data_IF_833567322897
#
_entry.id   IF_833567322897
#
_cell.length_a   1.000
_cell.length_b   1.000
_cell.length_c   1.000
_cell.angle_alpha   90.00
_cell.angle_beta   90.00
_cell.angle_gamma   90.00
#
_symmetry.space_group_name_H-M   'P 1'
#
loop_
_entity.id
_entity.type
_entity.pdbx_description
1 polymer ?
#
# COMPACT_ATOMS: atom_id res chain seq x y z
N UNK A 1 -50.42 -39.80 -13.26
CA UNK A 1 -49.70 -39.60 -12.55
C UNK A 1 -48.52 -38.15 -12.69
N UNK A 2 -48.86 -37.42 -12.10
CA UNK A 2 -48.34 -35.83 -12.40
C UNK A 2 -47.87 -35.69 -11.03
N UNK A 3 -46.22 -35.80 -11.34
CA UNK A 3 -45.85 -34.87 -9.61
C UNK A 3 -45.17 -33.45 -9.67
N UNK A 4 -46.14 -33.26 -9.10
CA UNK A 4 -45.54 -31.66 -8.92
C UNK A 4 -44.52 -30.97 -8.03
N UNK A 5 -43.55 -30.67 -8.02
CA UNK A 5 -42.59 -30.56 -7.49
C UNK A 5 -42.48 -28.66 -7.32
N UNK A 6 -43.22 -28.41 -6.18
CA UNK A 6 -43.13 -26.78 -5.99
C UNK A 6 -41.82 -26.62 -5.20
N UNK A 7 -41.10 -25.99 -5.94
CA UNK A 7 -39.08 -25.28 -5.31
C UNK A 7 -39.88 -24.32 -4.43
N UNK A 8 -39.79 -24.12 -3.41
CA UNK A 8 -40.18 -23.14 -2.46
C UNK A 8 -39.16 -22.41 -2.87
N UNK A 9 -39.23 -20.77 -3.19
CA UNK A 9 -38.03 -20.09 -2.99
C UNK A 9 -38.23 -19.34 -1.23
N UNK A 10 -37.11 -19.49 -0.55
CA UNK A 10 -36.99 -19.06 0.78
C UNK A 10 -36.51 -17.54 0.37
N UNK A 11 -37.41 -16.68 0.85
CA UNK A 11 -37.25 -15.26 0.57
C UNK A 11 -36.04 -14.86 2.22
N UNK A 12 -34.66 -14.70 1.44
CA UNK A 12 -33.77 -13.94 2.63
C UNK A 12 -34.48 -12.87 3.10
N UNK A 13 -35.11 -12.78 4.65
CA UNK A 13 -35.45 -11.68 5.23
C UNK A 13 -34.00 -10.90 5.28
N UNK A 14 -34.09 -9.68 4.40
CA UNK A 14 -32.91 -8.80 5.32
C UNK A 14 -33.14 -8.49 6.90
N UNK A 15 -32.22 -9.56 7.56
CA UNK A 15 -32.13 -8.43 9.63
C UNK A 15 -31.10 -7.25 8.85
N UNK A 16 -31.53 -6.25 8.99
CA UNK A 16 -30.88 -4.77 9.79
C UNK A 16 -29.59 -5.04 11.05
N UNK A 17 -29.17 -6.32 10.60
CA UNK A 17 -28.38 -6.77 11.83
C UNK A 17 -27.40 -5.07 11.58
N UNK A 18 -27.55 -4.49 12.70
CA UNK A 18 -25.95 -2.77 12.78
C UNK A 18 -24.86 -3.99 13.13
N UNK A 19 -24.44 -3.86 11.72
CA UNK A 19 -23.04 -4.44 12.12
C UNK A 19 -22.07 -3.44 12.78
N UNK A 20 -21.60 -4.31 13.61
CA UNK A 20 -20.65 -3.44 15.19
C UNK A 20 -19.39 -3.18 14.53
N UNK A 21 -19.20 -1.90 14.49
CA UNK A 21 -18.51 -0.85 14.38
C UNK A 21 -16.95 -1.30 14.34
N UNK A 22 -15.88 -1.87 14.21
CA UNK A 22 -14.85 -2.38 14.09
C UNK A 22 -14.20 -0.81 14.93
N UNK A 23 -13.11 -1.07 16.00
CA UNK A 23 -12.61 0.08 16.47
C UNK A 23 -11.22 -0.43 15.77
N UNK A 24 -10.92 0.54 14.62
CA UNK A 24 -9.99 0.12 13.44
C UNK A 24 -9.08 1.65 13.98
N UNK A 25 -7.46 1.78 13.87
CA UNK A 25 -6.86 2.56 14.07
C UNK A 25 -6.13 2.79 13.00
N UNK A 26 -5.87 3.39 11.78
CA UNK A 26 -4.88 3.73 10.75
C UNK A 26 -4.29 4.77 10.99
N UNK A 27 -3.14 4.15 10.89
CA UNK A 27 -1.56 4.92 11.02
C UNK A 27 -0.96 4.95 10.08
N UNK A 28 -0.65 6.14 9.23
CA UNK A 28 0.40 6.60 8.30
C UNK A 28 2.08 6.54 9.16
N UNK A 29 3.46 6.15 8.04
CA UNK A 29 4.21 6.43 8.63
C UNK A 29 4.96 7.38 8.14
N UNK A 30 5.35 8.52 9.20
CA UNK A 30 6.35 9.39 9.00
C UNK A 30 6.91 9.67 7.63
N UNK A 31 6.70 9.83 6.54
CA UNK A 31 7.43 10.04 5.43
C UNK A 31 7.78 11.73 5.22
N UNK A 32 8.22 12.78 6.30
CA UNK A 32 8.24 14.01 6.26
C UNK A 32 9.60 14.09 5.81
N UNK A 33 10.31 13.66 6.31
CA UNK A 33 11.71 13.44 5.90
C UNK A 33 12.82 13.43 4.60
N UNK A 34 11.54 12.06 4.11
CA UNK A 34 11.83 11.45 2.44
C UNK A 34 11.25 12.34 1.49
N UNK A 35 9.89 13.10 1.62
CA UNK A 35 9.24 14.58 1.16
C UNK A 35 10.61 15.68 0.88
N UNK A 36 11.04 16.07 2.21
CA UNK A 36 12.48 16.92 1.94
C UNK A 36 13.40 16.82 0.97
N UNK A 37 13.95 15.29 0.79
CA UNK A 37 15.30 14.92 0.10
C UNK A 37 14.93 14.64 -0.92
N UNK A 38 13.45 14.57 -1.62
CA UNK A 38 12.94 13.80 -3.13
C UNK A 38 12.84 15.48 -3.14
N UNK A 39 12.60 16.21 -2.55
CA UNK A 39 12.21 18.12 -3.32
C UNK A 39 13.72 18.69 -3.69
N UNK A 40 14.53 18.09 -3.05
CA UNK A 40 15.97 18.22 -3.93
C UNK A 40 16.89 17.51 -5.10
N UNK A 41 15.71 16.65 -5.47
CA UNK A 41 16.18 16.10 -6.84
C UNK A 41 15.27 16.88 -7.70
N UNK A 42 16.50 16.28 -9.02
CA UNK A 42 16.37 17.31 -10.26
C UNK A 42 15.37 16.67 -10.76
N UNK A 43 14.55 17.18 -12.03
CA UNK A 43 13.45 16.35 -12.99
C UNK A 43 14.23 15.03 -13.42
N UNK A 44 14.99 15.19 -13.86
CA UNK A 44 15.62 14.33 -14.81
C UNK A 44 16.27 13.25 -13.67
N UNK A 45 16.51 13.02 -12.39
CA UNK A 45 16.87 12.67 -11.46
C UNK A 45 15.28 11.79 -11.06
N UNK A 46 13.93 12.35 -10.88
CA UNK A 46 12.86 11.79 -10.78
C UNK A 46 12.41 10.94 -11.81
N UNK A 47 12.27 11.60 -12.88
CA UNK A 47 12.19 10.54 -14.13
C UNK A 47 12.83 9.17 -14.44
N UNK A 48 14.52 9.41 -13.74
CA UNK A 48 14.96 8.16 -13.74
C UNK A 48 14.72 7.15 -12.48
N UNK A 49 13.92 7.47 -11.38
CA UNK A 49 13.54 7.21 -10.18
C UNK A 49 12.04 6.43 -11.10
N UNK A 50 11.41 7.67 -11.91
CA UNK A 50 9.96 6.90 -12.45
C UNK A 50 10.10 5.43 -13.30
N UNK A 51 11.09 5.71 -14.17
CA UNK A 51 11.39 4.71 -14.85
C UNK A 51 11.82 3.20 -14.42
N UNK A 52 12.61 3.54 -12.98
CA UNK A 52 12.95 1.93 -12.38
C UNK A 52 11.81 1.40 -11.49
N UNK A 53 11.49 2.48 -10.40
CA UNK A 53 9.95 2.11 -9.32
C UNK A 53 9.20 2.97 -9.57
N UNK A 54 8.74 2.81 -10.48
CA UNK A 54 7.39 3.41 -11.09
C UNK A 54 6.83 4.69 -10.37
N UNK A 55 5.54 4.87 -9.93
CA UNK A 55 4.67 5.67 -9.39
C UNK A 55 5.15 6.08 -7.67
N UNK A 56 5.87 5.76 -7.44
CA UNK A 56 6.24 5.33 -5.90
C UNK A 56 6.69 6.65 -5.22
N UNK A 57 7.42 7.81 -5.64
CA UNK A 57 7.71 8.95 -5.49
C UNK A 57 6.47 10.25 -5.57
N UNK A 58 5.26 10.01 -6.43
CA UNK A 58 4.09 10.11 -6.67
C UNK A 58 3.09 9.97 -5.25
N UNK A 59 2.92 8.64 -5.09
CA UNK A 59 2.32 7.82 -3.94
C UNK A 59 2.82 8.66 -2.67
N UNK A 60 3.82 9.11 -2.08
CA UNK A 60 4.57 9.73 -1.83
C UNK A 60 4.12 11.01 -1.15
N UNK A 61 3.96 11.57 -2.09
CA UNK A 61 3.64 12.85 -2.16
C UNK A 61 1.65 12.94 -1.49
N UNK A 62 1.05 11.73 -1.40
CA UNK A 62 -0.76 11.99 -1.63
C UNK A 62 -0.49 11.77 -0.03
N UNK A 63 -1.69 12.66 -0.02
CA UNK A 63 -2.06 12.71 1.97
C UNK A 63 -3.18 11.84 2.02
N UNK A 64 -2.87 10.80 2.68
CA UNK A 64 -4.26 10.11 2.70
C UNK A 64 -5.25 10.27 4.10
N UNK A 65 -6.24 10.57 3.76
CA UNK A 65 -7.25 11.09 4.43
C UNK A 65 -7.51 9.69 5.32
N UNK A 66 -6.65 9.15 6.41
CA UNK A 66 -7.40 8.53 7.27
C UNK A 66 -9.01 8.09 7.49
N UNK A 67 -9.29 8.59 7.55
CA UNK A 67 -11.08 8.60 8.07
C UNK A 67 -11.60 8.19 6.90
N UNK A 68 -11.38 7.56 5.80
CA UNK A 68 -12.21 7.83 4.37
C UNK A 68 -11.40 5.97 5.02
N UNK A 69 -10.54 5.53 4.89
CA UNK A 69 -9.95 4.21 4.99
C UNK A 69 -10.67 3.67 6.51
N UNK A 70 -10.97 4.39 7.31
CA UNK A 70 -11.66 3.84 8.49
C UNK A 70 -12.94 3.48 8.27
N UNK A 71 -13.56 4.77 7.09
CA UNK A 71 -15.18 4.22 6.72
C UNK A 71 -15.33 3.28 5.65
N UNK A 72 -14.32 2.82 4.86
CA UNK A 72 -14.15 1.53 3.90
C UNK A 72 -13.90 0.58 4.75
N UNK A 73 -13.47 0.58 5.82
CA UNK A 73 -12.82 -1.08 6.60
C UNK A 73 -14.31 -1.28 7.00
N UNK A 74 -15.05 -0.77 7.57
CA UNK A 74 -16.24 -0.97 8.18
C UNK A 74 -17.31 -2.13 6.86
N UNK A 75 -17.03 -1.87 5.76
CA UNK A 75 -17.65 -2.92 4.69
C UNK A 75 -17.15 -4.06 4.45
N UNK A 76 -15.91 -4.51 4.83
CA UNK A 76 -15.29 -4.90 4.80
C UNK A 76 -15.75 -6.60 4.89
N UNK A 77 -15.96 -7.52 4.13
CA UNK A 77 -16.60 -9.11 4.29
C UNK A 77 -15.66 -9.73 4.06
N UNK A 78 -15.17 -10.43 5.91
CA UNK A 78 -13.71 -11.24 5.23
C UNK A 78 -13.72 -12.53 4.73
N UNK A 79 -15.20 -13.68 5.14
CA UNK A 79 -15.36 -14.60 4.70
C UNK A 79 -14.97 -14.35 2.61
N UNK A 80 -15.61 -13.28 2.37
CA UNK A 80 -15.43 -12.74 0.69
C UNK A 80 -14.31 -11.98 0.03
N UNK A 81 -13.94 -11.88 0.81
CA UNK A 81 -12.69 -10.88 0.43
C UNK A 81 -12.78 -9.57 -0.12
N UNK A 82 -14.25 -8.87 0.22
CA UNK A 82 -14.70 -7.79 -0.67
C UNK A 82 -15.04 -6.67 -0.12
N UNK A 83 -15.52 -5.50 -0.63
CA UNK A 83 -16.15 -4.54 0.32
C UNK A 83 -17.77 -4.39 0.22
N UNK A 84 -18.48 -4.88 0.83
CA UNK A 84 -19.88 -5.22 0.82
C UNK A 84 -20.65 -4.07 1.22
N UNK A 85 -21.01 -3.36 0.06
CA UNK A 85 -22.38 -2.09 -0.09
C UNK A 85 -23.95 -2.69 -0.07
N UNK A 86 -24.56 -1.76 -0.18
CA UNK A 86 -25.83 -2.21 0.31
C UNK A 86 -26.21 -3.34 -1.54
N UNK A 87 -25.89 -2.65 -2.59
CA UNK A 87 -26.65 -3.01 -3.50
C UNK A 87 -25.33 -3.65 -4.82
N UNK A 88 -24.07 -4.08 -4.19
CA UNK A 88 -22.82 -3.94 -5.15
C UNK A 88 -22.15 -4.26 -4.00
N UNK A 89 -20.61 -4.94 -4.40
CA UNK A 89 -20.09 -5.44 -3.70
C UNK A 89 -18.47 -4.81 -4.43
N UNK A 90 -17.13 -4.17 -4.16
CA UNK A 90 -15.80 -3.68 -4.47
C UNK A 90 -14.82 -4.11 -4.05
N UNK A 91 -14.22 -4.19 -4.91
CA UNK A 91 -12.65 -5.18 -4.66
C UNK A 91 -11.39 -4.83 -5.34
N UNK A 92 -10.59 -3.81 -4.58
CA UNK A 92 -9.49 -3.51 -5.49
C UNK A 92 -8.59 -5.37 -6.04
N UNK A 93 -8.32 -4.99 -7.68
CA UNK A 93 -7.62 -5.75 -8.35
C UNK A 93 -6.15 -5.62 -8.38
N UNK A 94 -5.54 -6.98 -8.93
CA UNK A 94 -4.30 -6.88 -9.29
C UNK A 94 -3.84 -5.88 -10.50
N UNK A 95 -4.66 -5.68 -11.38
CA UNK A 95 -4.50 -4.15 -12.68
C UNK A 95 -4.76 -3.27 -12.33
N UNK A 96 -5.70 -2.89 -11.50
CA UNK A 96 -5.73 -1.70 -10.64
C UNK A 96 -4.44 -1.10 -9.75
N UNK A 97 -4.28 -1.92 -8.74
CA UNK A 97 -2.28 -2.18 -8.56
C UNK A 97 -1.64 -1.67 -8.81
N UNK A 98 -1.56 -2.46 -10.05
CA UNK A 98 -0.72 -1.90 -11.37
C UNK A 98 -0.56 -1.04 -12.01
N UNK A 99 -1.65 -0.41 -12.30
CA UNK A 99 -1.91 1.08 -12.46
C UNK A 99 -1.39 2.51 -11.91
N UNK A 100 -1.67 1.70 -10.69
CA UNK A 100 -1.69 3.05 -9.29
C UNK A 100 -0.06 2.92 -9.04
N UNK A 101 0.53 1.58 -8.95
CA UNK A 101 1.75 1.65 -8.75
C UNK A 101 3.33 1.95 -9.86
N UNK A 102 2.01 1.85 -11.38
CA UNK A 102 3.17 1.73 -12.43
C UNK A 102 4.16 0.73 -12.58
N UNK A 103 3.87 -0.43 -12.28
CA UNK A 103 4.46 -0.98 -12.05
C UNK A 103 4.26 -2.93 -12.91
N UNK A 104 4.26 -2.65 -14.19
CA UNK A 104 3.78 -3.98 -14.91
C UNK A 104 4.14 -5.23 -15.08
N UNK A 105 3.56 -5.83 -14.79
CA UNK A 105 3.41 -7.86 -14.52
C UNK A 105 3.81 -7.89 -15.97
N UNK A 106 3.52 -7.47 -16.96
CA UNK A 106 3.74 -8.29 -17.90
C UNK A 106 5.44 -8.44 -17.98
N UNK A 107 5.78 -9.72 -18.16
CA UNK A 107 7.58 -10.48 -18.55
C UNK A 107 7.79 -10.18 -17.29
N UNK A 108 7.12 -10.28 -15.89
CA UNK A 108 7.92 -10.26 -14.72
C UNK A 108 7.08 -11.46 -13.64
N UNK A 109 8.30 -12.28 -13.00
CA UNK A 109 7.93 -13.34 -11.63
C UNK A 109 7.04 -12.30 -10.61
N UNK A 110 5.83 -12.85 -10.21
CA UNK A 110 5.48 -11.96 -9.40
C UNK A 110 6.14 -12.26 -8.17
N UNK A 111 6.51 -11.25 -7.28
CA UNK A 111 7.52 -11.36 -5.64
C UNK A 111 6.36 -12.72 -4.86
N UNK A 112 7.53 -13.70 -4.23
CA UNK A 112 6.57 -14.58 -3.40
C UNK A 112 7.74 -15.03 -2.35
N UNK A 113 7.13 -14.65 -1.12
CA UNK A 113 7.88 -14.80 -0.06
C UNK A 113 7.98 -16.21 -0.04
N UNK A 114 9.09 -17.08 0.03
CA UNK A 114 9.23 -18.40 0.24
C UNK A 114 10.43 -18.83 1.45
N UNK A 115 10.26 -17.47 2.69
CA UNK A 115 10.52 -17.92 3.80
C UNK A 115 11.65 -17.68 4.03
N UNK A 116 12.59 -17.60 3.64
CA UNK A 116 14.44 -17.09 3.27
C UNK A 116 14.21 -15.33 3.27
N UNK A 117 15.08 -14.62 4.07
CA UNK A 117 15.57 -13.57 4.25
C UNK A 117 17.00 -13.23 3.36
N UNK A 118 17.09 -12.16 2.19
CA UNK A 118 18.03 -11.88 1.27
C UNK A 118 19.23 -11.92 2.47
N UNK A 119 20.53 -12.33 1.99
CA UNK A 119 21.63 -12.22 2.49
C UNK A 119 22.08 -10.69 2.90
N UNK A 120 22.58 -10.31 4.06
CA UNK A 120 23.28 -8.83 4.67
C UNK A 120 24.36 -8.59 3.17
N UNK A 121 25.04 -9.38 2.07
CA UNK A 121 26.39 -8.98 1.34
C UNK A 121 25.35 -8.40 0.36
N UNK A 122 24.25 -8.63 0.03
CA UNK A 122 23.49 -9.03 -1.48
C UNK A 122 23.11 -7.54 -1.08
N UNK A 123 21.95 -6.87 0.06
CA UNK A 123 21.89 -5.64 0.36
C UNK A 123 23.24 -4.93 0.62
N UNK A 124 24.13 -5.23 1.02
CA UNK A 124 25.47 -3.81 1.38
C UNK A 124 26.24 -3.86 -0.28
N UNK A 125 26.17 -4.53 -1.37
CA UNK A 125 26.14 -4.20 -2.42
C UNK A 125 25.34 -3.97 -2.71
N UNK A 126 24.25 -3.67 -2.99
CA UNK A 126 23.09 -2.51 -3.45
C UNK A 126 23.47 -1.02 -3.05
N UNK A 127 23.57 -1.28 -1.58
CA UNK A 127 23.70 0.11 -0.74
C UNK A 127 25.05 0.46 -1.01
N UNK A 128 26.08 0.42 -1.70
CA UNK A 128 27.62 0.29 -1.61
C UNK A 128 28.41 0.20 -0.19
N UNK A 129 27.57 -0.15 0.29
CA UNK A 129 28.00 -0.20 2.08
C UNK A 129 28.95 -1.41 2.27
N UNK A 130 30.18 -1.61 3.53
CA UNK A 130 30.91 -2.64 3.14
C UNK A 130 30.25 -3.28 4.43
N UNK A 131 29.43 -4.63 4.20
CA UNK A 131 29.00 -5.66 4.83
C UNK A 131 28.57 -5.36 6.20
N UNK A 132 29.87 -5.85 6.70
CA UNK A 132 30.40 -5.47 8.42
C UNK A 132 29.80 -4.52 8.91
N UNK A 133 29.82 -2.95 8.03
CA UNK A 133 29.38 -1.85 8.83
C UNK A 133 27.70 -1.95 8.75
N UNK A 134 27.23 -2.69 7.60
CA UNK A 134 25.78 -2.54 7.91
C UNK A 134 25.34 -3.61 8.59
N UNK A 135 25.96 -4.66 8.68
CA UNK A 135 25.77 -5.01 9.97
C UNK A 135 25.36 -4.92 11.47
N UNK A 136 26.24 -4.31 11.70
CA UNK A 136 26.64 -3.42 12.93
C UNK A 136 24.98 -2.30 12.63
N UNK A 137 24.47 -2.00 11.75
CA UNK A 137 23.04 -0.89 11.92
C UNK A 137 21.88 -1.72 11.71
N UNK A 138 21.85 -3.33 11.82
CA UNK A 138 20.95 -4.27 11.85
C UNK A 138 20.56 -4.18 13.49
N UNK A 139 19.13 -3.96 13.26
CA UNK A 139 18.80 -4.26 14.87
C UNK A 139 17.34 -4.87 14.76
N UNK A 140 17.14 -5.24 16.34
CA UNK A 140 15.49 -6.00 16.35
C UNK A 140 14.79 -4.74 16.82
N UNK A 141 13.50 -5.04 16.59
CA UNK A 141 12.69 -4.20 16.97
C UNK A 141 11.52 -4.82 17.62
N UNK A 142 10.78 -5.24 18.70
CA UNK A 142 9.78 -5.84 18.92
C UNK A 142 10.47 -7.34 18.50
N UNK A 143 9.98 -8.25 17.30
CA UNK A 143 10.35 -9.81 17.19
C UNK A 143 11.17 -9.72 15.84
N UNK A 144 10.75 -8.02 15.04
CA UNK A 144 11.02 -8.05 13.47
C UNK A 144 12.73 -7.46 13.50
N UNK A 145 13.13 -8.10 12.50
CA UNK A 145 14.69 -8.01 12.50
C UNK A 145 14.76 -6.99 11.42
N UNK A 146 15.60 -5.78 10.88
CA UNK A 146 16.06 -4.75 10.05
C UNK A 146 16.42 -3.20 10.31
N UNK A 147 16.17 -2.68 9.76
CA UNK A 147 17.24 -1.57 9.53
C UNK A 147 16.38 -0.40 9.99
N UNK A 148 16.89 0.45 11.45
CA UNK A 148 16.14 1.97 11.81
C UNK A 148 15.75 2.64 10.25
N UNK A 149 14.56 3.57 10.24
CA UNK A 149 14.24 4.37 9.00
C UNK A 149 15.57 5.29 9.62
N UNK A 150 15.53 6.15 10.46
CA UNK A 150 16.72 7.21 11.22
C UNK A 150 17.93 7.28 10.27
N UNK A 151 18.27 5.87 10.64
CA UNK A 151 19.71 5.26 10.17
C UNK A 151 19.97 5.79 8.46
N UNK A 152 18.64 4.98 7.84
CA UNK A 152 18.50 5.12 6.41
C UNK A 152 18.52 6.46 5.71
N UNK A 153 17.73 7.47 6.35
CA UNK A 153 17.62 8.67 5.79
C UNK A 153 18.94 9.45 6.33
N UNK A 154 19.37 9.16 7.41
CA UNK A 154 21.34 9.56 7.68
C UNK A 154 21.80 9.62 5.99
N UNK A 155 21.96 8.19 5.89
CA UNK A 155 22.50 7.62 4.91
C UNK A 155 22.54 8.01 3.55
N UNK A 156 20.74 7.81 3.11
CA UNK A 156 20.21 9.06 2.00
C UNK A 156 21.08 10.42 1.70
N UNK A 157 21.28 11.36 3.24
CA UNK A 157 21.72 12.79 3.16
C UNK A 157 23.13 12.27 2.79
N UNK A 158 23.53 11.13 3.26
CA UNK A 158 25.35 11.25 2.79
C UNK A 158 25.43 11.13 1.43
N UNK A 159 24.77 10.26 0.53
CA UNK A 159 24.95 10.09 -0.82
C UNK A 159 24.47 11.33 -1.44
N UNK A 160 23.16 11.87 -0.87
CA UNK A 160 23.00 13.06 -1.77
C UNK A 160 24.30 14.11 -1.67
N UNK A 161 24.48 14.45 -0.30
CA UNK A 161 26.12 15.45 -0.18
C UNK A 161 27.08 14.88 -1.11
N UNK A 162 27.21 13.46 -1.31
CA UNK A 162 28.54 12.85 -2.28
C UNK A 162 28.11 13.06 -3.75
N UNK A 163 27.01 13.41 -3.74
CA UNK A 163 26.22 13.24 -5.37
C UNK A 163 26.02 11.61 -6.31
N UNK A 164 25.64 10.85 -4.89
CA UNK A 164 26.00 9.64 -5.32
C UNK A 164 24.60 9.05 -5.83
N UNK A 165 23.87 9.65 -6.85
CA UNK A 165 22.62 9.35 -7.19
C UNK A 165 21.69 8.35 -7.77
N UNK A 166 22.71 7.55 -8.20
CA UNK A 166 21.82 6.18 -8.19
C UNK A 166 21.83 5.37 -6.90
N UNK A 167 22.50 4.94 -6.02
CA UNK A 167 23.10 4.68 -4.66
C UNK A 167 21.81 5.10 -3.65
N UNK A 168 21.64 6.48 -4.21
CA UNK A 168 20.51 7.03 -3.57
C UNK A 168 19.08 6.81 -4.08
N UNK A 169 19.02 6.94 -5.27
CA UNK A 169 17.51 5.94 -5.90
C UNK A 169 17.17 4.56 -5.42
N UNK A 170 18.44 3.75 -5.18
CA UNK A 170 18.22 2.57 -4.44
C UNK A 170 17.91 2.63 -3.36
N UNK A 171 18.55 3.27 -2.49
CA UNK A 171 18.28 3.41 -0.86
C UNK A 171 16.65 4.02 -0.80
N UNK A 172 16.38 4.91 -1.51
CA UNK A 172 14.93 6.00 -1.36
C UNK A 172 13.91 5.13 -2.00
N UNK A 173 14.20 3.42 -2.75
CA UNK A 173 13.08 3.01 -3.23
C UNK A 173 13.01 1.79 -1.68
N UNK A 174 14.40 1.31 -1.16
CA UNK A 174 14.08 0.01 -0.21
C UNK A 174 13.45 1.20 0.96
N UNK A 175 13.79 2.33 1.40
CA UNK A 175 13.21 2.73 2.37
C UNK A 175 11.82 3.17 2.51
N UNK A 176 11.09 3.23 0.81
CA UNK A 176 9.43 3.21 0.47
C UNK A 176 8.92 1.99 0.47
N UNK A 177 9.92 0.66 0.20
CA UNK A 177 9.11 -0.52 0.47
C UNK A 177 8.85 -0.73 1.76
N UNK A 178 9.83 -0.42 3.07
CA UNK A 178 9.29 -0.87 4.03
C UNK A 178 8.77 0.20 4.59
N UNK A 179 8.68 1.58 4.58
CA UNK A 179 7.40 2.53 5.00
C UNK A 179 6.12 2.88 4.70
N UNK A 180 6.24 2.50 3.33
CA UNK A 180 5.22 2.35 2.72
C UNK A 180 4.24 1.19 1.64
N UNK A 181 5.11 0.72 1.19
CA UNK A 181 4.66 -0.61 0.55
C UNK A 181 4.08 -1.74 1.66
N UNK A 182 5.13 -2.19 2.21
CA UNK A 182 5.26 -3.14 3.54
C UNK A 182 5.25 -2.56 4.76
N UNK A 183 4.16 -1.73 5.10
CA UNK A 183 4.84 -0.88 6.56
C UNK A 183 4.35 -2.21 7.49
N UNK A 184 5.21 -2.66 8.32
CA UNK A 184 4.87 -3.39 9.55
C UNK A 184 5.27 -2.74 10.96
N UNK A 185 6.70 -2.16 11.03
CA UNK A 185 7.23 -1.38 12.38
C UNK A 185 7.24 -0.39 12.21
N UNK A 186 6.44 0.61 12.57
CA UNK A 186 6.56 1.99 12.82
C UNK A 186 8.08 2.78 12.78
N UNK A 187 8.84 3.66 11.84
CA UNK A 187 9.87 3.83 11.69
C UNK A 187 11.15 3.29 11.74
N UNK A 188 10.65 1.76 11.43
CA UNK A 188 11.48 0.61 10.98
C UNK A 188 11.13 -0.13 9.09
N UNK A 189 12.25 -0.24 8.81
CA UNK A 189 12.42 -1.39 7.25
C UNK A 189 12.47 -2.39 7.64
N UNK A 190 11.97 -3.36 7.99
CA UNK A 190 11.92 -4.88 8.11
C UNK A 190 12.61 -5.77 7.25
N UNK A 191 13.38 -6.84 7.68
CA UNK A 191 14.13 -7.86 6.47
C UNK A 191 12.90 -8.58 5.37
N UNK A 192 11.51 -8.74 5.70
CA UNK A 192 10.64 -8.97 4.62
C UNK A 192 10.46 -8.12 3.38
N UNK A 193 10.17 -6.74 3.96
CA UNK A 193 10.36 -5.43 2.88
C UNK A 193 11.83 -5.15 1.79
N UNK A 194 12.58 -5.56 3.05
CA UNK A 194 14.05 -5.44 2.21
C UNK A 194 14.30 -6.23 1.54
N UNK A 195 13.34 -7.92 1.73
CA UNK A 195 13.81 -8.68 0.77
C UNK A 195 12.84 -8.53 -0.69
N UNK A 196 12.29 -8.39 -0.43
CA UNK A 196 10.89 -7.79 -1.48
C UNK A 196 11.70 -7.13 -2.10
N UNK A 197 12.27 -5.77 -1.86
CA UNK A 197 13.35 -4.54 -2.55
C UNK A 197 14.19 -5.34 -3.50
N UNK A 198 14.87 -6.29 -2.54
CA UNK A 198 16.06 -7.05 -3.53
C UNK A 198 15.68 -7.91 -4.33
N UNK A 199 15.13 -8.56 -4.14
CA UNK A 199 13.94 -9.10 -4.99
C UNK A 199 13.71 -8.69 -6.62
N UNK A 200 12.86 -7.62 -6.51
CA UNK A 200 12.81 -7.13 -7.06
C UNK A 200 13.95 -6.40 -7.82
N UNK A 201 14.75 -5.73 -6.67
CA UNK A 201 16.24 -5.25 -7.81
C UNK A 201 16.97 -5.99 -8.38
N UNK A 202 17.18 -7.84 -7.92
CA UNK A 202 17.81 -8.49 -8.42
C UNK A 202 17.61 -9.64 -8.98
N UNK A 203 16.24 -9.87 -9.10
CA UNK A 203 15.34 -11.19 -10.12
C UNK A 203 14.35 -10.96 -10.60
N UNK A 204 13.98 -9.39 -10.76
CA UNK A 204 12.86 -8.20 -11.65
C UNK A 204 11.48 -9.37 -11.29
N UNK A 205 11.95 -9.64 -9.91
CA UNK A 205 10.22 -9.80 -8.83
C UNK A 205 9.24 -8.42 -8.89
N UNK A 206 8.20 -8.96 -9.02
CA UNK A 206 7.25 -7.65 -8.95
C UNK A 206 6.48 -7.64 -8.05
N UNK A 207 6.63 -6.50 -7.30
CA UNK A 207 5.51 -6.51 -5.67
C UNK A 207 4.29 -6.69 -5.96
N UNK A 208 3.44 -6.34 -7.01
CA UNK A 208 2.58 -5.64 -6.86
C UNK A 208 1.17 -6.74 -6.35
N UNK A 209 1.22 -8.25 -6.45
CA UNK A 209 0.31 -9.13 -5.99
C UNK A 209 0.32 -9.27 -4.51
N UNK A 210 1.74 -9.28 -4.09
CA UNK A 210 2.59 -9.44 -2.35
C UNK A 210 1.81 -7.88 -2.06
N UNK A 211 2.08 -6.82 -2.34
CA UNK A 211 0.69 -5.22 -1.81
C UNK A 211 -0.42 -5.78 -1.50
N UNK A 212 -0.88 -6.53 -2.32
CA UNK A 212 -2.55 -6.33 -2.80
C UNK A 212 -2.62 -7.29 -1.51
N UNK A 213 -1.88 -8.51 -1.76
CA UNK A 213 -2.07 -9.60 -0.53
C UNK A 213 -2.24 -9.52 1.10
N UNK A 214 -0.92 -7.64 1.28
CA UNK A 214 -1.12 -7.63 2.42
C UNK A 214 -1.74 -6.52 2.81
N UNK A 215 -2.72 -5.83 2.05
CA UNK A 215 -3.25 -5.44 2.29
C UNK A 215 -4.91 -6.28 2.66
N UNK A 216 -5.07 -6.98 1.43
CA UNK A 216 -6.08 -8.29 2.52
C UNK A 216 -5.96 -8.89 3.44
N UNK A 217 -4.42 -9.33 3.94
CA UNK A 217 -4.18 -9.80 5.10
C UNK A 217 -4.19 -9.21 6.56
N UNK A 218 -4.27 -7.58 6.40
CA UNK A 218 -4.71 -6.33 7.12
C UNK A 218 -5.63 -6.63 7.42
N UNK A 219 -6.49 -6.34 6.67
CA UNK A 219 -7.81 -6.55 6.89
C UNK A 219 -8.45 -7.45 7.48
N UNK A 220 -8.23 -9.12 7.07
CA UNK A 220 -8.34 -10.08 7.74
C UNK A 220 -8.07 -10.02 9.05
N UNK A 221 -6.95 -9.59 9.44
CA UNK A 221 -6.59 -9.67 10.80
C UNK A 221 -7.27 -8.49 11.69
N UNK A 222 -7.44 -7.70 10.98
CA UNK A 222 -8.46 -6.85 11.76
C UNK A 222 -9.81 -7.29 12.37
N UNK A 223 -10.39 -8.03 11.54
CA UNK A 223 -11.27 -8.25 11.88
C UNK A 223 -11.82 -9.77 12.89
N UNK A 224 -11.09 -10.30 12.08
CA UNK A 224 -10.51 -12.14 12.68
C UNK A 224 -10.16 -12.26 14.43
N UNK A 225 -8.66 -11.05 14.14
CA UNK A 225 -7.78 -11.55 15.42
C UNK A 225 -7.80 -10.04 16.36
N UNK A 226 -9.11 -8.89 16.07
CA UNK A 226 -9.04 -7.97 16.81
C UNK A 226 -7.99 -6.89 16.69
N UNK A 227 -7.42 -6.70 15.44
CA UNK A 227 -6.30 -5.64 15.37
C UNK A 227 -6.73 -4.82 15.27
N UNK A 228 -6.24 -3.94 16.25
CA UNK A 228 -6.97 -2.27 16.30
C UNK A 228 -6.20 -1.63 15.53
N UNK A 229 -4.86 -2.02 14.78
CA UNK A 229 -3.93 -1.17 14.28
C UNK A 229 -3.88 -2.00 12.83
N UNK A 230 -4.41 -0.63 11.88
CA UNK A 230 -3.94 -1.19 10.51
C UNK A 230 -2.51 -0.66 9.71
N UNK A 231 -2.25 -1.91 9.12
CA UNK A 231 -0.76 -1.57 8.88
C UNK A 231 -0.52 -2.40 7.10
N UNK A 232 -0.77 -1.62 6.15
CA UNK A 232 -0.85 -2.31 4.95
C UNK A 232 -0.12 -0.55 3.94
N UNK A 233 -0.31 -0.98 2.67
CA UNK A 233 0.23 0.27 1.64
C UNK A 233 -1.02 1.43 1.45
N UNK A 234 -1.34 1.81 2.69
CA UNK A 234 -2.24 3.45 2.86
C UNK A 234 -2.77 3.55 1.35
N UNK A 235 -1.41 4.43 1.01
CA UNK A 235 -1.50 5.26 -0.33
C UNK A 235 -2.40 4.95 -1.91
N UNK A 236 -1.92 3.73 -1.59
CA UNK A 236 -2.12 2.85 -2.71
C UNK A 236 -3.48 2.68 -2.57
N UNK A 237 -3.94 1.83 -1.54
CA UNK A 237 -5.75 1.51 -1.20
C UNK A 237 -6.18 3.41 -1.35
N UNK A 238 -6.00 3.96 -0.34
CA UNK A 238 -6.67 5.49 -0.93
C UNK A 238 -6.85 5.94 -2.52
N UNK A 239 -5.82 5.98 -3.11
CA UNK A 239 -5.90 6.35 -4.52
C UNK A 239 -7.03 5.17 -4.83
N UNK A 240 -7.02 4.12 -4.63
CA UNK A 240 -7.78 3.13 -5.27
C UNK A 240 -9.30 3.00 -4.75
N UNK A 241 -9.56 3.57 -3.33
CA UNK A 241 -11.09 4.22 -3.24
C UNK A 241 -11.81 5.08 -3.71
N UNK A 242 -10.78 6.42 -3.59
CA UNK A 242 -11.03 7.21 -4.24
C UNK A 242 -11.51 7.60 -5.20
N UNK A 243 -11.02 7.25 -6.22
CA UNK A 243 -10.92 6.99 -7.48
C UNK A 243 -12.21 5.83 -8.18
N UNK A 244 -12.61 4.85 -6.85
CA UNK A 244 -13.95 4.63 -7.37
C UNK A 244 -14.85 5.41 -6.86
N UNK A 245 -15.19 6.38 -5.92
CA UNK A 245 -16.18 7.40 -5.24
C UNK A 245 -16.06 8.30 -5.61
N UNK A 246 -15.28 9.05 -6.42
CA UNK A 246 -15.11 10.37 -7.04
C UNK A 246 -15.87 10.58 -8.42
N UNK A 247 -16.82 10.84 -8.49
CA UNK A 247 -18.00 11.45 -9.73
C UNK A 247 -17.13 11.79 -10.32
N UNK A 248 -16.89 11.73 -11.65
CA UNK A 248 -16.55 12.48 -12.79
C UNK A 248 -15.63 12.86 -13.00
N UNK A 249 -14.26 12.59 -12.69
CA UNK A 249 -13.36 13.30 -13.13
C UNK A 249 -12.08 12.58 -13.20
N UNK A 250 -12.40 10.89 -13.19
CA UNK A 250 -11.45 9.90 -13.00
C UNK A 250 -11.34 9.04 -14.45
N UNK A 251 -11.51 10.05 -15.68
CA UNK A 251 -10.86 9.87 -17.03
C UNK A 251 -9.59 9.15 -17.30
N UNK A 252 -8.68 9.62 -16.27
CA UNK A 252 -7.16 9.77 -15.94
C UNK A 252 -6.19 8.16 -16.40
N UNK A 253 -5.17 8.20 -17.26
CA UNK A 253 -4.29 7.71 -18.15
C UNK A 253 -3.81 6.95 -16.64
N UNK A 254 -3.57 8.08 -15.86
CA UNK A 254 -3.06 7.82 -14.17
C UNK A 254 -3.50 7.91 -12.99
N UNK A 255 -4.38 7.18 -11.87
CA UNK A 255 -5.14 7.90 -10.75
C UNK A 255 -4.31 8.61 -9.65
N UNK A 256 -3.13 8.15 -10.10
CA UNK A 256 -2.26 9.14 -9.09
C UNK A 256 -2.17 10.74 -9.09
N UNK A 257 -1.68 10.55 -10.46
CA UNK A 257 -1.59 12.12 -10.91
C UNK A 257 -2.59 12.85 -11.06
N UNK A 258 -3.62 12.31 -11.32
CA UNK A 258 -5.12 12.55 -11.33
C UNK A 258 -5.36 13.46 -9.64
N UNK A 259 -4.71 12.43 -8.76
CA UNK A 259 -5.33 12.64 -7.10
C UNK A 259 -4.42 13.93 -6.88
N UNK A 260 -2.97 14.05 -7.35
CA UNK A 260 -2.09 14.79 -7.17
C UNK A 260 -2.64 16.55 -7.50
N UNK A 261 -2.61 15.80 -8.49
CA UNK A 261 -3.35 17.58 -9.27
C UNK A 261 -4.89 17.90 -9.02
N UNK A 262 -5.43 17.14 -9.01
CA UNK A 262 -7.35 17.83 -8.63
C UNK A 262 -7.61 17.54 -6.90
N UNK A 263 -6.59 17.00 -5.57
CA UNK A 263 -6.59 17.34 -4.57
C UNK A 263 -7.75 17.50 -4.01
N UNK A 264 -7.93 15.83 -3.77
CA UNK A 264 -9.83 15.41 -3.44
C UNK A 264 -9.90 16.67 -1.90
N UNK A 265 -11.29 16.70 -2.12
CA UNK A 265 -12.19 17.87 -0.82
C UNK A 265 -11.52 17.15 0.31
N UNK A 266 -11.16 17.23 1.15
CA UNK A 266 -10.65 17.12 2.58
C UNK A 266 -12.35 17.18 3.45
N UNK A 267 -12.45 15.94 4.08
CA UNK A 267 -14.04 15.51 4.70
C UNK A 267 -13.67 15.09 6.08
N UNK A 268 -14.22 15.58 6.98
CA UNK A 268 -14.98 14.98 8.07
C UNK A 268 -14.66 13.55 8.27
N UNK A 269 -14.52 12.72 9.31
CA UNK A 269 -14.96 11.49 10.12
C UNK A 269 -16.44 11.06 9.01
N UNK A 270 -17.44 12.06 9.66
CA UNK A 270 -18.77 12.00 9.47
C UNK A 270 -19.50 11.80 8.03
N UNK A 271 -18.55 13.21 7.10
CA UNK A 271 -18.86 13.07 5.78
C UNK A 271 -17.99 11.85 4.85
N UNK A 272 -17.06 11.14 5.55
CA UNK A 272 -16.76 9.98 4.87
C UNK A 272 -17.80 8.70 5.19
N UNK A 273 -18.16 8.74 6.68
CA UNK A 273 -18.97 7.24 6.82
C UNK A 273 -20.92 7.94 6.25
N UNK A 274 -20.80 8.52 5.81
CA UNK A 274 -22.01 9.14 5.32
C UNK A 274 -21.77 9.02 3.41
N UNK A 275 -21.00 8.82 2.95
CA UNK A 275 -20.71 8.93 1.54
C UNK A 275 -20.28 7.56 1.57
N UNK A 276 -19.91 6.80 2.73
CA UNK A 276 -19.61 5.24 2.05
C UNK A 276 -21.07 4.49 2.30
N UNK A 277 -22.51 4.60 2.93
CA UNK A 277 -23.61 4.44 3.18
C UNK A 277 -24.36 5.18 2.46
N UNK A 278 -23.86 6.14 1.36
CA UNK A 278 -25.04 6.26 0.38
C UNK A 278 -24.35 5.72 -0.98
N UNK A 279 -23.29 5.31 -0.98
CA UNK A 279 -22.44 3.96 -2.48
C UNK A 279 -23.81 3.47 -2.64
N UNK A 280 -24.04 3.67 -3.99
CA UNK A 280 -24.66 2.90 -4.73
C UNK A 280 -24.13 2.02 -5.92
N UNK A 281 -24.26 1.44 -6.72
CA UNK A 281 -23.80 0.32 -7.76
C UNK A 281 -23.84 1.85 -9.08
N UNK A 282 -24.66 3.18 -9.12
CA UNK A 282 -24.92 4.11 -9.85
C UNK A 282 -23.59 4.52 -9.57
N UNK A 283 -23.14 5.00 -8.77
CA UNK A 283 -22.07 6.05 -7.94
C UNK A 283 -21.29 5.74 -7.81
N UNK A 284 -20.66 4.55 -8.49
CA UNK A 284 -19.16 3.90 -8.13
C UNK A 284 -18.69 3.55 -9.89
N UNK A 285 -17.49 4.39 -10.14
CA UNK A 285 -16.60 4.33 -11.31
C UNK A 285 -16.19 2.80 -12.16
#
# INVERSE_FOLDING_TARGET
MEINTRVGVEGHSSSNTVKKRIPIKVKEGNVNGLRELVKKMTTTQKDAFRKEYGNLLNLLEIEVQTPAIIALAQYYDPPLRCFTFQDFQLVPTVEEFEQILDLPLEGKTPYNYLGRYTPILTLAEIMKIHPVKLEKKVTVKGKVMGLPKGYLEWYLYQLMKKERWETFMDVLALVLYGVMLFPNVENFVDYAAITAFVAYKTQSENPVIAILAEVYGTFDQCYELKRKKMLCCLPVLYVWFVSRVSKGTLNAICPVEELLHCKPKLREPQEWVQLCADLNEEKVN
#
